data_IF_532433435639
#
_entry.id   IF_532433435639
#
_cell.length_a   1.000
_cell.length_b   1.000
_cell.length_c   1.000
_cell.angle_alpha   90.00
_cell.angle_beta   90.00
_cell.angle_gamma   90.00
#
_symmetry.space_group_name_H-M   'P 1'
#
loop_
_entity.id
_entity.type
_entity.pdbx_description
1 polymer ?
#
# COMPACT_ATOMS: atom_id res chain seq x y z
N UNK A 1 -3.69 7.15 26.34
CA UNK A 1 -4.44 7.53 26.03
C UNK A 1 -3.24 8.73 24.50
N UNK A 2 -3.62 8.46 23.42
CA UNK A 2 -3.12 8.87 22.42
C UNK A 2 -3.16 10.27 22.28
N UNK A 3 -1.86 10.94 21.96
CA UNK A 3 -1.60 12.64 22.01
C UNK A 3 -1.88 13.22 20.84
N UNK A 4 -2.78 14.20 20.95
CA UNK A 4 -2.93 14.58 19.40
C UNK A 4 -2.17 15.82 18.72
N UNK A 5 -2.18 15.50 17.79
CA UNK A 5 -1.04 15.65 17.00
C UNK A 5 -1.34 16.88 15.39
N UNK A 6 -1.36 17.87 15.42
CA UNK A 6 -1.53 19.04 14.19
C UNK A 6 -0.49 18.44 12.98
N UNK A 7 -0.88 17.77 11.94
CA UNK A 7 -0.75 17.30 10.72
C UNK A 7 -0.71 18.76 9.97
N UNK A 8 0.25 19.35 9.37
CA UNK A 8 -0.22 20.79 8.93
C UNK A 8 0.73 20.68 7.55
N UNK A 9 0.40 21.63 6.43
CA UNK A 9 1.17 21.68 5.11
C UNK A 9 1.07 23.79 5.36
N UNK A 10 2.93 23.75 5.60
CA UNK A 10 2.90 25.47 5.79
C UNK A 10 2.50 25.86 7.15
N UNK A 11 1.42 26.54 6.78
CA UNK A 11 0.97 27.18 8.18
C UNK A 11 -0.66 26.42 8.34
N UNK A 12 -1.27 26.01 7.64
CA UNK A 12 -2.26 25.22 7.06
C UNK A 12 -2.75 23.95 8.18
N UNK A 13 -3.53 23.86 9.11
CA UNK A 13 -3.83 22.47 9.52
C UNK A 13 -4.64 21.72 9.12
N UNK A 14 -4.15 20.48 8.56
CA UNK A 14 -5.12 19.86 7.99
C UNK A 14 -5.84 18.61 9.11
N UNK A 15 -4.81 18.54 9.87
CA UNK A 15 -5.75 16.99 10.90
C UNK A 15 -5.35 17.55 11.79
N UNK A 16 -6.18 17.30 12.87
CA UNK A 16 -5.74 17.36 14.55
C UNK A 16 -5.94 16.01 14.91
N UNK A 17 -4.89 14.78 15.22
CA UNK A 17 -5.07 13.80 15.92
C UNK A 17 -3.92 13.25 16.00
N UNK A 18 -3.70 11.59 16.33
CA UNK A 18 -2.43 11.24 16.95
C UNK A 18 -2.21 10.79 15.39
N UNK A 19 -0.38 11.68 15.30
CA UNK A 19 0.69 11.29 14.50
C UNK A 19 0.14 9.65 13.87
N UNK A 20 0.11 8.55 14.96
CA UNK A 20 0.48 7.12 14.80
C UNK A 20 -1.09 6.62 13.10
N UNK A 21 -2.04 7.50 13.65
CA UNK A 21 -3.65 7.62 12.76
C UNK A 21 -3.24 8.13 11.56
N UNK A 22 -2.73 9.29 11.38
CA UNK A 22 -2.16 9.99 9.87
C UNK A 22 -1.61 9.09 9.21
N UNK A 23 0.02 8.73 9.87
CA UNK A 23 0.93 8.35 9.39
C UNK A 23 0.13 6.66 8.40
N UNK A 24 -0.57 6.15 9.55
CA UNK A 24 -1.32 4.67 9.02
C UNK A 24 -2.49 4.49 7.30
N UNK A 25 -2.71 5.67 8.12
CA UNK A 25 -4.37 6.03 7.54
C UNK A 25 -4.25 7.09 5.92
N UNK A 26 -3.70 7.82 6.31
CA UNK A 26 -3.34 8.86 5.14
C UNK A 26 -2.27 8.45 4.20
N UNK A 27 -1.15 8.05 4.77
CA UNK A 27 0.37 7.78 4.05
C UNK A 27 -0.20 6.56 3.58
N UNK A 28 0.08 5.64 4.44
CA UNK A 28 0.20 4.13 4.42
C UNK A 28 -0.49 3.20 3.52
N UNK A 29 -2.02 3.46 4.09
CA UNK A 29 -2.94 2.56 3.39
C UNK A 29 -3.53 3.47 1.99
N UNK A 30 -3.42 4.66 1.78
CA UNK A 30 -3.19 5.30 0.61
C UNK A 30 -1.94 5.18 -0.20
N UNK A 31 -0.95 4.94 -0.24
CA UNK A 31 0.17 4.31 -0.61
C UNK A 31 -0.06 2.63 -1.46
N UNK A 32 -0.72 2.01 -0.04
CA UNK A 32 -1.45 0.25 -0.71
C UNK A 32 -2.43 -0.01 -1.76
N UNK A 33 -2.86 1.24 -1.22
CA UNK A 33 -4.01 1.31 -1.83
C UNK A 33 -4.30 1.37 -3.29
N UNK A 34 -3.32 2.93 -4.01
CA UNK A 34 -2.89 3.16 -5.32
C UNK A 34 -1.52 1.79 -5.72
N UNK A 35 -0.48 1.35 -5.07
CA UNK A 35 -0.57 0.09 -5.48
C UNK A 35 -1.56 -0.97 -6.25
N UNK A 36 -2.30 -1.43 -5.45
CA UNK A 36 -3.17 -2.08 -6.16
C UNK A 36 -4.16 -1.70 -7.65
N UNK A 37 -4.41 -0.31 -7.50
CA UNK A 37 -4.61 0.34 -8.56
C UNK A 37 -3.93 -0.01 -9.25
N UNK A 38 -2.25 0.31 -9.56
CA UNK A 38 -1.11 0.47 -10.21
C UNK A 38 -1.29 -1.30 -10.99
N UNK A 39 -1.33 -2.04 -9.94
CA UNK A 39 -1.13 -3.52 -10.13
C UNK A 39 -2.43 -4.38 -11.49
N UNK A 40 -3.62 -3.47 -11.32
CA UNK A 40 -4.48 -3.79 -12.43
C UNK A 40 -4.01 -3.06 -13.66
N UNK A 41 -3.59 -2.03 -13.72
CA UNK A 41 -3.05 -1.33 -14.73
C UNK A 41 -2.22 -2.33 -15.66
N UNK A 42 -1.26 -2.75 -14.59
CA UNK A 42 0.03 -4.06 -15.50
C UNK A 42 -0.31 -4.96 -16.34
N UNK A 43 -1.64 -5.48 -15.21
CA UNK A 43 -2.78 -6.64 -15.51
C UNK A 43 -3.26 -6.45 -17.04
N UNK A 44 -3.79 -5.51 -17.68
CA UNK A 44 -4.58 -4.75 -18.46
C UNK A 44 -3.85 -4.69 -19.82
N UNK A 45 -2.39 -3.98 -19.01
CA UNK A 45 -1.53 -4.13 -20.30
C UNK A 45 -0.59 -5.29 -20.43
N UNK A 46 -0.57 -6.29 -19.99
CA UNK A 46 0.22 -8.02 -20.36
C UNK A 46 1.46 -7.25 -19.98
N UNK A 47 1.43 -6.50 -19.00
CA UNK A 47 2.67 -6.40 -18.16
C UNK A 47 2.86 -7.78 -16.47
N UNK A 48 3.75 -8.32 -16.91
CA UNK A 48 3.96 -8.71 -15.44
C UNK A 48 4.09 -8.74 -13.99
N UNK A 49 2.90 -9.29 -13.07
CA UNK A 49 2.72 -8.14 -11.74
C UNK A 49 4.23 -8.68 -10.67
N UNK A 50 4.82 -7.94 -10.42
CA UNK A 50 5.40 -8.11 -8.87
C UNK A 50 4.75 -8.28 -8.09
N UNK A 51 5.42 -9.62 -7.26
CA UNK A 51 4.98 -10.26 -6.12
C UNK A 51 4.86 -9.38 -4.94
N UNK A 52 3.88 -9.04 -4.15
CA UNK A 52 3.36 -8.18 -3.23
C UNK A 52 3.44 -8.55 -2.10
N UNK A 53 2.35 -9.46 -1.91
CA UNK A 53 2.14 -10.56 -0.22
C UNK A 53 2.06 -12.29 -1.06
N UNK A 54 2.49 -12.12 -1.67
CA UNK A 54 2.48 -13.77 -2.06
C UNK A 54 2.75 -13.31 -3.97
N UNK A 55 2.68 -15.07 -4.40
CA UNK A 55 2.74 -15.38 -5.85
C UNK A 55 1.76 -14.77 -6.34
N UNK A 56 1.74 -14.20 -7.61
CA UNK A 56 0.98 -13.69 -8.85
C UNK A 56 0.84 -14.85 -9.50
N UNK A 57 -0.36 -14.76 -10.66
CA UNK A 57 -0.13 -15.55 -11.92
C UNK A 57 0.51 -15.79 -12.85
N UNK A 58 1.96 -15.11 -12.87
CA UNK A 58 2.72 -14.56 -13.63
C UNK A 58 3.80 -15.22 -12.69
N UNK A 59 3.62 -15.68 -11.44
CA UNK A 59 5.33 -15.95 -10.80
C UNK A 59 4.30 -17.04 -9.41
N UNK A 60 4.20 -18.09 -9.82
CA UNK A 60 3.13 -19.48 -9.07
C UNK A 60 3.78 -19.66 -8.14
N UNK A 61 3.74 -20.15 -6.80
CA UNK A 61 4.32 -20.93 -6.00
C UNK A 61 5.16 -22.20 -6.48
N UNK A 62 6.37 -22.44 -6.42
CA UNK A 62 7.20 -23.26 -6.61
C UNK A 62 6.71 -24.80 -6.29
N UNK A 63 5.81 -25.60 -7.20
CA UNK A 63 5.35 -27.10 -6.47
C UNK A 63 6.70 -27.64 -6.34
N UNK A 64 7.09 -27.91 -5.54
CA UNK A 64 8.58 -29.09 -5.10
C UNK A 64 7.24 -30.43 -5.87
N UNK A 65 7.62 -30.63 -6.84
CA UNK A 65 7.97 -31.79 -7.33
C UNK A 65 8.96 -33.05 -6.25
N UNK A 66 7.84 -33.36 -5.16
CA UNK A 66 8.48 -34.69 -4.34
C UNK A 66 8.13 -35.91 -5.81
N UNK A 67 9.67 -36.20 -6.14
CA UNK A 67 9.87 -37.30 -6.41
C UNK A 67 8.98 -38.59 -6.68
#
# INVERSE_FOLDING_TARGET
MLIPWCYKYGEQVIFEMPRLVVVRTTALNHLIHHRGQLSVYLRLLNIPLPSVYGPTADEPFSQETSG
#
